data_IF_798383252044
#
_entry.id   IF_798383252044
#
_cell.length_a   1.000
_cell.length_b   1.000
_cell.length_c   1.000
_cell.angle_alpha   90.00
_cell.angle_beta   90.00
_cell.angle_gamma   90.00
#
_symmetry.space_group_name_H-M   'P 1'
#
loop_
_entity.id
_entity.type
_entity.pdbx_description
1 polymer ?
#
# COMPACT_ATOMS: atom_id res chain seq x y z
N UNK A 1 -9.35 10.65 0.28
CA UNK A 1 -9.66 10.87 -0.84
C UNK A 1 -11.23 9.44 -1.28
N UNK A 2 -12.20 9.34 -1.91
CA UNK A 2 -12.92 8.45 -2.03
C UNK A 2 -12.82 7.35 -3.14
N UNK A 3 -12.60 6.42 -2.57
CA UNK A 3 -12.34 5.38 -3.40
C UNK A 3 -12.74 5.17 -5.31
N UNK A 4 -14.05 5.59 -5.29
CA UNK A 4 -14.30 5.83 -6.66
C UNK A 4 -14.02 6.95 -7.18
N UNK A 5 -13.19 8.09 -7.34
CA UNK A 5 -12.68 9.00 -8.13
C UNK A 5 -11.19 8.29 -8.52
N UNK A 6 -10.48 7.64 -8.01
CA UNK A 6 -9.16 7.18 -8.04
C UNK A 6 -9.49 5.81 -9.27
N UNK A 7 -10.55 5.51 -9.79
CA UNK A 7 -10.52 4.83 -11.25
C UNK A 7 -11.39 5.14 -11.98
N UNK A 8 -12.04 6.41 -11.86
CA UNK A 8 -11.85 7.27 -13.34
C UNK A 8 -11.16 7.85 -13.41
N UNK A 9 -10.34 8.16 -13.21
CA UNK A 9 -9.06 9.00 -13.68
C UNK A 9 -7.72 8.38 -13.90
N UNK A 10 -7.67 7.25 -14.10
CA UNK A 10 -6.53 5.90 -14.41
C UNK A 10 -5.52 5.95 -14.10
N UNK A 11 -6.03 6.94 -12.72
CA UNK A 11 -4.42 6.60 -11.61
C UNK A 11 -4.13 5.69 -10.68
N UNK A 12 -4.83 4.34 -10.86
CA UNK A 12 -4.43 3.33 -10.46
C UNK A 12 -4.37 2.13 -11.67
N UNK A 13 -2.89 1.42 -11.45
CA UNK A 13 -2.59 0.11 -12.14
C UNK A 13 -3.70 -1.00 -11.69
N UNK A 14 -3.74 -1.87 -12.21
CA UNK A 14 -4.45 -2.99 -11.94
C UNK A 14 -4.69 -3.29 -10.82
N UNK A 15 -5.49 -3.53 -9.96
CA UNK A 15 -5.64 -3.98 -8.73
C UNK A 15 -5.17 -5.61 -8.58
N UNK A 16 -3.70 -5.96 -7.81
CA UNK A 16 -3.32 -7.21 -7.73
C UNK A 16 -4.56 -8.03 -7.82
N UNK A 17 -4.65 -9.46 -8.31
CA UNK A 17 -5.42 -10.22 -8.07
C UNK A 17 -5.04 -11.00 -6.75
N UNK A 18 -4.41 -11.12 -5.99
CA UNK A 18 -4.07 -11.41 -4.48
C UNK A 18 -4.60 -10.04 -3.65
N UNK A 19 -4.82 -10.30 -2.46
CA UNK A 19 -5.88 -9.71 -1.88
C UNK A 19 -4.90 -9.76 -0.69
N UNK A 20 -4.23 -10.71 -0.24
CA UNK A 20 -3.57 -11.40 1.43
C UNK A 20 -1.84 -11.77 0.90
N UNK A 21 -1.12 -11.08 2.10
CA UNK A 21 0.25 -11.87 2.01
C UNK A 21 0.62 -11.97 3.54
N UNK A 22 1.37 -12.98 3.88
CA UNK A 22 1.80 -13.19 4.92
C UNK A 22 2.89 -13.96 5.40
N UNK A 23 3.58 -14.43 6.62
CA UNK A 23 4.50 -15.37 6.70
C UNK A 23 3.86 -17.14 6.69
N UNK A 24 4.78 -17.45 6.04
CA UNK A 24 4.15 -19.06 6.09
C UNK A 24 4.40 -19.67 7.25
N UNK A 25 3.79 -20.97 7.29
CA UNK A 25 3.60 -21.95 8.66
C UNK A 25 3.52 -21.36 10.07
N UNK A 26 2.08 -20.65 10.20
CA UNK A 26 1.48 -19.92 11.76
C UNK A 26 1.24 -20.99 12.12
N UNK A 27 1.79 -22.08 12.98
CA UNK A 27 1.49 -22.95 14.27
C UNK A 27 0.68 -22.77 14.92
N UNK A 28 -0.90 -22.20 14.95
CA UNK A 28 -1.41 -22.15 16.12
C UNK A 28 -1.44 -20.69 15.97
N UNK A 29 -0.83 -19.54 15.36
CA UNK A 29 -1.13 -18.43 15.28
C UNK A 29 -1.98 -17.57 14.91
N UNK A 30 -2.79 -16.94 15.53
CA UNK A 30 -3.94 -16.33 15.02
C UNK A 30 -2.88 -15.21 14.11
N UNK A 31 -3.88 -15.24 12.99
CA UNK A 31 -3.18 -13.76 11.87
C UNK A 31 -3.70 -13.11 12.14
N UNK A 32 -3.62 -12.24 12.75
CA UNK A 32 -4.14 -10.77 12.69
C UNK A 32 -3.45 -10.05 11.44
N UNK A 33 -4.30 -9.40 10.55
CA UNK A 33 -4.28 -8.42 8.86
C UNK A 33 -4.36 -7.08 9.52
N UNK A 34 -2.82 -6.52 9.08
CA UNK A 34 -2.91 -5.27 8.91
C UNK A 34 -3.54 -4.84 7.50
N UNK A 35 -4.46 -3.95 7.31
CA UNK A 35 -5.36 -3.44 6.91
C UNK A 35 -3.87 -2.66 5.66
N UNK A 36 -3.82 -2.72 4.65
CA UNK A 36 -3.70 -1.68 3.53
C UNK A 36 -4.26 -1.17 2.70
N UNK A 37 -4.53 -0.02 2.46
CA UNK A 37 -5.45 0.89 1.88
C UNK A 37 -4.75 0.85 0.41
N UNK A 38 -5.32 1.22 -0.34
CA UNK A 38 -5.48 0.75 -2.03
C UNK A 38 -4.24 2.22 -2.71
N UNK A 39 -4.16 3.26 -1.31
CA UNK A 39 -3.23 4.08 -2.12
C UNK A 39 -1.94 4.28 -1.18
N UNK A 40 -1.71 3.27 -0.22
CA UNK A 40 -0.85 2.72 0.87
C UNK A 40 0.23 1.80 -0.66
N UNK A 41 -0.72 0.76 -1.62
CA UNK A 41 -0.25 0.01 -2.29
C UNK A 41 0.30 0.62 -3.34
N UNK A 42 -0.28 1.84 -4.19
CA UNK A 42 0.27 2.32 -5.09
C UNK A 42 1.34 3.38 -4.52
N UNK A 43 1.67 3.77 -3.21
CA UNK A 43 3.11 4.50 -3.31
C UNK A 43 3.78 3.74 -3.18
N UNK A 44 3.38 2.24 -2.81
CA UNK A 44 4.81 1.35 -2.90
C UNK A 44 5.11 0.86 -4.01
N UNK A 45 4.11 1.11 -4.94
CA UNK A 45 4.05 0.42 -6.45
C UNK A 45 4.82 1.30 -7.10
N UNK A 46 4.73 3.05 -7.04
CA UNK A 46 5.74 3.63 -7.92
C UNK A 46 6.99 4.19 -7.61
N UNK A 47 6.80 4.23 -6.17
CA UNK A 47 8.37 4.27 -5.48
C UNK A 47 8.83 3.45 -5.37
N UNK A 48 8.67 2.23 -4.89
CA UNK A 48 9.52 1.09 -4.24
C UNK A 48 9.68 0.31 -5.41
N UNK A 49 9.00 -0.05 -6.14
CA UNK A 49 8.54 -0.97 -7.49
C UNK A 49 9.30 -0.25 -8.82
N UNK A 50 8.63 1.13 -8.87
CA UNK A 50 8.81 1.91 -10.18
C UNK A 50 9.74 3.36 -10.19
N UNK A 51 10.46 2.69 -8.90
CA UNK A 51 11.58 3.65 -8.59
C UNK A 51 11.22 5.19 -8.69
N UNK A 52 10.25 5.65 -8.42
CA UNK A 52 9.64 7.08 -8.73
C UNK A 52 10.29 8.31 -7.55
N UNK A 53 10.89 9.18 -7.53
CA UNK A 53 10.78 10.02 -6.27
C UNK A 53 9.49 10.19 -5.75
N UNK A 54 9.14 11.20 -4.45
CA UNK A 54 7.96 11.19 -3.75
C UNK A 54 7.52 12.09 -4.81
N UNK A 55 7.75 13.36 -5.32
CA UNK A 55 7.32 14.46 -6.08
C UNK A 55 6.84 13.87 -7.28
N UNK A 56 7.67 12.98 -8.29
CA UNK A 56 6.70 11.93 -9.31
C UNK A 56 6.19 11.56 -9.18
N UNK A 57 5.64 11.05 -8.04
CA UNK A 57 4.70 10.08 -7.11
C UNK A 57 3.43 10.67 -7.27
N UNK A 58 3.38 12.00 -6.76
CA UNK A 58 2.60 12.85 -6.40
C UNK A 58 1.84 13.10 -7.61
N UNK A 59 3.05 14.14 -8.42
CA UNK A 59 2.21 14.20 -9.47
C UNK A 59 0.87 13.31 -10.25
N UNK A 60 1.79 12.27 -10.80
CA UNK A 60 1.06 10.94 -11.05
C UNK A 60 -0.04 10.58 -10.22
N UNK A 61 0.20 10.37 -8.72
CA UNK A 61 -1.19 10.45 -7.92
C UNK A 61 -2.78 11.73 -7.66
N UNK A 62 -2.00 12.90 -8.74
CA UNK A 62 -2.92 13.99 -8.96
C UNK A 62 -2.73 14.66 -6.84
N UNK A 63 -2.07 14.58 -6.39
CA UNK A 63 -2.26 15.06 -4.64
C UNK A 63 -0.86 15.72 -4.14
N UNK A 64 -0.87 16.56 -3.05
CA UNK A 64 -0.56 16.96 -3.11
C UNK A 64 1.05 16.09 -2.77
N UNK A 65 2.46 16.79 -2.29
CA UNK A 65 3.56 16.07 -1.80
C UNK A 65 3.29 15.47 -0.56
N UNK A 66 3.09 16.25 0.37
CA UNK A 66 2.93 15.91 1.94
C UNK A 66 1.58 14.87 2.21
N UNK A 67 0.76 14.86 1.08
CA UNK A 67 -0.29 13.46 0.68
C UNK A 67 0.51 12.34 0.65
N UNK A 68 1.53 12.22 -0.11
CA UNK A 68 2.24 11.09 -0.46
C UNK A 68 2.85 10.64 0.74
N UNK A 69 3.46 11.90 0.83
CA UNK A 69 4.57 11.42 1.95
C UNK A 69 4.07 10.91 3.47
N UNK A 70 2.87 10.99 3.78
CA UNK A 70 2.18 10.61 4.71
C UNK A 70 1.85 9.27 4.61
N UNK A 71 1.06 8.94 3.08
CA UNK A 71 0.69 7.62 2.56
C UNK A 71 1.93 6.50 2.39
N UNK A 72 2.90 7.06 2.04
CA UNK A 72 4.40 6.34 1.72
C UNK A 72 5.12 5.54 3.66
N UNK A 73 4.94 6.85 4.37
CA UNK A 73 5.18 6.39 5.89
C UNK A 73 4.26 5.31 6.42
N UNK A 74 2.72 5.56 6.06
CA UNK A 74 1.79 4.22 6.83
C UNK A 74 1.91 3.27 5.80
N UNK A 75 2.18 3.24 4.47
CA UNK A 75 2.38 2.11 3.98
C UNK A 75 3.78 1.15 5.08
N UNK A 76 4.96 2.07 4.66
CA UNK A 76 5.85 1.43 5.42
C UNK A 76 6.23 0.53 6.73
N UNK A 77 5.64 1.55 7.73
CA UNK A 77 5.15 1.29 8.89
C UNK A 77 4.34 -0.26 8.52
N UNK A 78 2.98 -0.10 7.90
CA UNK A 78 2.26 -1.29 7.90
C UNK A 78 3.03 -2.58 7.55
N UNK A 79 4.01 -2.07 6.32
CA UNK A 79 5.29 -3.48 5.77
C UNK A 79 6.05 -3.62 6.63
N UNK A 80 6.53 -2.88 7.60
CA UNK A 80 7.56 -3.23 8.54
C UNK A 80 6.78 -4.00 10.15
N UNK A 81 5.98 -3.77 10.43
CA UNK A 81 4.80 -4.18 11.46
C UNK A 81 4.98 -5.73 10.67
N UNK A 82 4.05 -5.93 9.72
CA UNK A 82 4.04 -7.69 8.80
C UNK A 82 5.22 -8.14 9.50
N UNK A 83 6.20 -7.79 8.91
CA UNK A 83 7.58 -8.33 8.30
C UNK A 83 8.26 -8.91 9.93
N UNK A 84 8.20 -7.97 10.97
CA UNK A 84 8.49 -8.11 12.35
C UNK A 84 8.04 -8.78 13.23
N UNK A 85 6.76 -8.60 13.03
CA UNK A 85 5.76 -9.06 14.01
C UNK A 85 4.89 -10.64 13.38
N UNK A 86 5.21 -11.05 12.08
CA UNK A 86 4.12 -11.73 11.49
C UNK A 86 3.32 -11.86 10.85
N UNK A 87 2.80 -10.04 10.87
CA UNK A 87 1.26 -10.03 10.84
C UNK A 87 1.15 -10.10 9.30
N UNK A 88 0.18 -10.83 8.99
CA UNK A 88 -0.58 -10.49 7.84
C UNK A 88 -0.78 -9.27 7.57
N UNK A 89 -0.88 -9.24 6.07
CA UNK A 89 -1.37 -7.74 5.19
C UNK A 89 -2.75 -8.49 4.62
N UNK A 90 -3.75 -7.45 4.55
CA UNK A 90 -4.79 -7.66 3.49
C UNK A 90 -4.73 -5.83 3.06
N UNK A 91 -5.62 -6.22 1.71
CA UNK A 91 -6.10 -4.99 1.48
C UNK A 91 -7.33 -4.69 1.40
N UNK A 92 -7.33 -3.40 1.91
CA UNK A 92 -8.60 -2.88 2.02
C UNK A 92 -9.34 -2.54 1.57
#
# INVERSE_FOLDING_TARGET
MRRTLLLEKGIFFKLPAFSAYGPLNLDGKTEEFIVMEVEELETIRLIDLEGLEQEQCAEKMNVARSTVQRIYNGARKKIADSLVNGNGINRG
#
